data_IF_061984932240
#
_entry.id   IF_061984932240
#
_cell.length_a   1.000
_cell.length_b   1.000
_cell.length_c   1.000
_cell.angle_alpha   90.00
_cell.angle_beta   90.00
_cell.angle_gamma   90.00
#
_symmetry.space_group_name_H-M   'P 1'
#
loop_
_entity.id
_entity.type
_entity.pdbx_description
1 polymer ?
#
# COMPACT_ATOMS: atom_id res chain seq x y z
N UNK A 1 -1.71 2.09 21.70
CA UNK A 1 -1.37 0.52 21.66
C UNK A 1 -0.39 -0.05 20.86
N UNK A 2 0.20 -0.82 20.73
CA UNK A 2 1.66 -1.46 20.12
C UNK A 2 0.79 -1.98 18.61
N UNK A 3 0.85 -1.76 17.06
CA UNK A 3 0.22 -2.49 16.52
C UNK A 3 0.33 -4.04 16.53
N UNK A 4 -0.19 -4.97 16.54
CA UNK A 4 -0.15 -6.54 16.12
C UNK A 4 0.95 -6.50 14.84
N UNK A 5 2.14 -6.83 15.70
CA UNK A 5 3.21 -7.57 14.21
C UNK A 5 2.68 -7.98 13.09
N UNK A 6 1.73 -8.70 12.58
CA UNK A 6 1.48 -9.38 11.28
C UNK A 6 0.98 -7.52 10.81
N UNK A 7 0.03 -7.20 10.96
CA UNK A 7 -0.60 -5.62 10.45
C UNK A 7 0.62 -4.87 10.44
N UNK A 8 2.08 -4.92 11.30
CA UNK A 8 3.08 -4.13 10.86
C UNK A 8 3.93 -4.56 9.80
N UNK A 9 4.22 -5.97 9.75
CA UNK A 9 4.97 -6.71 8.48
C UNK A 9 4.20 -6.64 6.97
N UNK A 10 2.65 -6.59 7.42
CA UNK A 10 1.51 -6.21 5.90
C UNK A 10 1.66 -4.67 5.67
N UNK A 11 1.91 -3.67 6.37
CA UNK A 11 2.15 -2.19 6.13
C UNK A 11 3.15 -2.15 4.90
N UNK A 12 4.78 -2.94 5.66
CA UNK A 12 5.66 -2.89 5.01
C UNK A 12 5.76 -3.44 3.91
N UNK A 13 5.20 -4.83 3.89
CA UNK A 13 5.04 -5.34 2.40
C UNK A 13 3.83 -4.49 1.18
N UNK A 14 3.24 -3.72 1.38
CA UNK A 14 2.45 -3.11 0.70
C UNK A 14 3.61 -1.59 0.42
N UNK A 15 4.00 -0.87 1.39
CA UNK A 15 4.63 -0.09 0.93
C UNK A 15 5.51 -0.27 -0.16
N UNK A 16 6.44 -1.23 -0.07
CA UNK A 16 7.92 -2.22 -0.84
C UNK A 16 6.71 -2.28 -2.42
N UNK A 17 5.67 -3.18 -2.14
CA UNK A 17 5.23 -3.38 -3.50
C UNK A 17 5.01 -2.28 -4.17
N UNK A 18 4.22 -1.30 -3.92
CA UNK A 18 4.00 0.16 -4.44
C UNK A 18 5.63 0.63 -4.79
N UNK A 19 6.29 0.58 -3.77
CA UNK A 19 7.71 1.89 -4.27
C UNK A 19 7.82 0.69 -5.75
N UNK A 20 7.95 -0.58 -5.74
CA UNK A 20 8.27 -2.00 -6.86
C UNK A 20 7.65 -1.43 -7.94
N UNK A 21 6.36 -1.28 -7.94
CA UNK A 21 5.44 -0.74 -9.07
C UNK A 21 5.64 0.29 -9.71
N UNK A 22 6.21 1.54 -9.22
CA UNK A 22 6.39 2.55 -9.06
C UNK A 22 7.33 2.75 -10.17
N UNK A 23 8.53 2.25 -9.43
CA UNK A 23 9.95 1.72 -10.30
C UNK A 23 9.67 1.06 -11.46
N UNK A 24 8.73 0.24 -11.73
CA UNK A 24 8.14 -0.74 -13.05
C UNK A 24 7.53 0.38 -13.67
N UNK A 25 7.05 1.20 -13.37
CA UNK A 25 6.15 2.12 -14.14
C UNK A 25 7.09 3.27 -14.86
N UNK A 26 8.38 3.91 -14.11
CA UNK A 26 9.63 4.56 -14.39
C UNK A 26 10.08 4.16 -15.63
N UNK A 27 10.06 2.97 -15.65
CA UNK A 27 11.04 2.43 -16.93
C UNK A 27 10.12 1.56 -18.37
N UNK A 28 8.88 1.79 -17.41
CA UNK A 28 7.69 1.02 -18.37
C UNK A 28 7.66 2.04 -19.67
N UNK A 29 7.25 1.49 -21.09
CA UNK A 29 7.56 2.66 -22.36
C UNK A 29 5.64 2.60 -22.93
N UNK A 30 5.10 1.35 -22.49
CA UNK A 30 3.66 1.19 -22.75
C UNK A 30 2.91 2.27 -21.59
N UNK A 31 2.25 3.38 -22.41
CA UNK A 31 1.44 4.10 -21.42
C UNK A 31 0.47 3.72 -21.22
N UNK A 32 -0.38 2.72 -21.50
CA UNK A 32 -1.63 1.54 -20.72
C UNK A 32 -0.47 1.16 -19.49
N UNK A 33 0.47 0.56 -19.67
CA UNK A 33 0.89 -0.65 -18.48
C UNK A 33 1.24 0.26 -17.62
N UNK A 34 1.97 1.54 -17.56
CA UNK A 34 2.35 2.64 -16.64
C UNK A 34 1.17 2.87 -15.56
N UNK A 35 0.29 3.23 -16.59
CA UNK A 35 -1.14 3.52 -16.03
C UNK A 35 -1.91 2.28 -14.89
N UNK A 36 -1.58 1.45 -15.14
CA UNK A 36 -2.27 0.18 -14.71
C UNK A 36 -0.92 0.16 -13.71
N UNK A 37 0.23 -0.17 -13.10
CA UNK A 37 1.18 0.04 -12.50
C UNK A 37 0.93 1.00 -11.48
N UNK A 38 1.05 2.56 -11.72
CA UNK A 38 0.42 3.77 -11.13
C UNK A 38 -0.93 3.58 -10.48
N UNK A 39 -1.91 2.95 -10.96
CA UNK A 39 -3.02 2.94 -10.08
C UNK A 39 -2.80 1.43 -8.95
N UNK A 40 -2.56 0.56 -9.42
CA UNK A 40 -1.97 -0.56 -8.48
C UNK A 40 -1.21 -0.06 -7.21
N UNK A 41 -0.25 0.63 -7.75
CA UNK A 41 0.79 0.97 -6.41
C UNK A 41 -0.32 2.53 -5.50
N UNK A 42 -1.20 3.36 -6.07
CA UNK A 42 -1.98 4.10 -5.57
C UNK A 42 -2.78 3.24 -4.49
N UNK A 43 -3.86 2.25 -5.13
CA UNK A 43 -4.56 1.43 -4.31
C UNK A 43 -3.49 0.39 -3.51
N UNK A 44 -2.51 0.31 -3.13
CA UNK A 44 -1.74 -0.31 -1.93
C UNK A 44 -1.64 1.19 -1.21
N UNK A 45 -1.13 2.70 -1.38
CA UNK A 45 -1.58 3.42 -0.20
C UNK A 45 -2.15 3.34 -0.17
N UNK A 46 -3.55 3.25 -0.61
CA UNK A 46 -5.32 3.75 0.13
C UNK A 46 -5.05 2.80 1.03
N UNK A 47 -5.13 1.89 0.89
CA UNK A 47 -5.43 0.34 1.23
C UNK A 47 -4.49 0.20 3.24
N UNK A 48 -3.12 0.86 2.88
CA UNK A 48 -2.52 1.57 4.03
C UNK A 48 -3.20 2.05 4.97
N UNK A 49 -3.27 3.97 4.31
CA UNK A 49 -4.03 4.34 4.94
C UNK A 49 -4.61 3.96 5.59
N UNK A 50 -6.23 3.12 5.16
CA UNK A 50 -7.43 2.42 5.80
C UNK A 50 -6.93 2.12 6.83
N UNK A 51 -6.12 1.08 6.67
CA UNK A 51 -5.68 0.22 7.95
C UNK A 51 -5.02 0.87 9.09
N UNK A 52 -4.15 1.77 8.54
CA UNK A 52 -3.76 2.86 10.21
C UNK A 52 -4.61 3.53 10.48
N UNK A 53 -6.24 4.13 10.02
CA UNK A 53 -6.99 4.73 10.16
C UNK A 53 -7.64 3.57 11.45
N UNK A 54 -8.18 1.91 10.91
CA UNK A 54 -8.51 0.83 11.37
C UNK A 54 -7.67 1.10 12.66
N UNK A 55 -6.92 0.86 12.72
CA UNK A 55 -5.50 0.36 13.65
C UNK A 55 -5.77 1.63 14.88
N UNK A 56 -5.83 3.15 14.56
CA UNK A 56 -5.95 3.77 15.23
C UNK A 56 -6.71 4.62 16.08
N UNK A 57 -8.00 4.61 15.35
CA UNK A 57 -9.28 5.11 15.47
C UNK A 57 -10.64 4.18 15.77
N UNK A 58 -10.27 2.49 15.28
CA UNK A 58 -11.42 1.95 15.84
C UNK A 58 -11.87 2.08 17.13
N UNK A 59 -12.60 2.31 17.22
CA UNK A 59 -13.79 2.45 18.74
C UNK A 59 -13.79 0.90 19.21
N UNK A 60 -13.66 -0.37 17.63
CA UNK A 60 -14.14 -1.46 17.87
C UNK A 60 -13.29 -2.21 18.26
N UNK A 61 -12.74 -2.83 19.27
CA UNK A 61 -11.38 -3.69 19.37
C UNK A 61 -11.58 -4.32 18.76
N UNK A 62 -10.29 -4.85 17.95
CA UNK A 62 -9.55 -5.63 17.19
C UNK A 62 -9.55 -6.83 17.58
#
# INVERSE_FOLDING_TARGET
MSSPKPIMDCVQTCKANANNLRALAGSESDNNTKKLLLEAAHHLDVSVAELDYIVTNSTVAI
#
